data_IF_218756146326
#
_entry.id   IF_218756146326
#
_cell.length_a   1.000
_cell.length_b   1.000
_cell.length_c   1.000
_cell.angle_alpha   90.00
_cell.angle_beta   90.00
_cell.angle_gamma   90.00
#
_symmetry.space_group_name_H-M   'P 1'
#
loop_
_entity.id
_entity.type
_entity.pdbx_description
1 polymer ?
#
# COMPACT_ATOMS: atom_id res chain seq x y z
N UNK A 1 -12.32 0.60 -18.13
CA UNK A 1 -11.64 0.71 -18.75
C UNK A 1 -10.74 1.68 -18.88
N UNK A 2 -9.49 1.10 -18.28
CA UNK A 2 -8.60 0.35 -19.43
C UNK A 2 -7.74 -1.14 -18.39
N UNK A 3 -7.91 -2.45 -18.85
CA UNK A 3 -6.87 -2.78 -18.39
C UNK A 3 -5.43 -3.11 -19.07
N UNK A 4 -4.84 -2.25 -18.55
CA UNK A 4 -3.31 -1.66 -18.74
C UNK A 4 -2.44 -3.16 -18.44
N UNK A 5 -1.18 -3.03 -19.13
CA UNK A 5 -0.18 -3.46 -18.46
C UNK A 5 0.21 -2.14 -17.01
N UNK A 6 0.17 -2.80 -15.91
CA UNK A 6 1.21 -2.24 -14.49
C UNK A 6 2.65 -2.61 -14.45
N UNK A 7 3.64 -1.77 -14.30
CA UNK A 7 5.09 -2.07 -14.54
C UNK A 7 5.28 -2.58 -12.64
N UNK A 8 6.06 -4.29 -12.87
CA UNK A 8 5.86 -4.54 -11.83
C UNK A 8 7.37 -4.29 -10.97
N UNK A 9 8.47 -3.96 -11.70
CA UNK A 9 10.07 -3.75 -11.84
C UNK A 9 10.43 -4.20 -12.62
N UNK A 10 11.95 -4.09 -12.92
CA UNK A 10 13.12 -4.73 -13.82
C UNK A 10 13.78 -5.42 -13.28
N UNK A 11 14.81 -6.58 -14.21
CA UNK A 11 15.59 -7.46 -13.73
C UNK A 11 17.02 -6.75 -14.18
N UNK A 12 18.03 -6.93 -14.29
CA UNK A 12 19.28 -6.44 -14.55
C UNK A 12 20.16 -7.79 -14.55
N UNK A 13 21.16 -7.52 -15.79
CA UNK A 13 22.51 -8.73 -15.73
C UNK A 13 23.22 -8.44 -14.33
N UNK A 14 23.32 -7.81 -13.77
CA UNK A 14 23.54 -7.80 -11.96
C UNK A 14 22.65 -8.44 -11.27
N UNK A 15 21.68 -8.09 -11.38
CA UNK A 15 20.05 -8.70 -10.76
C UNK A 15 19.31 -9.45 -11.28
N UNK A 16 19.91 -10.58 -11.97
CA UNK A 16 18.96 -11.20 -12.80
C UNK A 16 17.60 -12.01 -12.80
N UNK A 17 17.12 -11.90 -11.26
CA UNK A 17 16.17 -12.48 -11.00
C UNK A 17 15.46 -11.69 -9.82
N UNK A 18 14.43 -11.57 -9.76
CA UNK A 18 13.31 -11.04 -8.76
C UNK A 18 11.98 -11.55 -8.36
N UNK A 19 11.48 -11.23 -7.32
CA UNK A 19 10.49 -11.90 -6.79
C UNK A 19 9.16 -10.28 -6.96
N UNK A 20 8.31 -10.03 -7.67
CA UNK A 20 7.45 -8.77 -7.76
C UNK A 20 5.91 -9.29 -7.05
N UNK A 21 5.46 -8.69 -6.27
CA UNK A 21 4.24 -8.74 -5.83
C UNK A 21 3.23 -7.98 -6.49
N UNK A 22 2.40 -8.73 -7.22
CA UNK A 22 1.22 -7.83 -8.12
C UNK A 22 -0.25 -7.34 -7.16
N UNK A 23 -0.20 -7.06 -6.11
CA UNK A 23 -1.39 -6.28 -5.64
C UNK A 23 -2.46 -6.93 -6.26
N UNK A 24 -2.63 -7.90 -6.98
CA UNK A 24 -3.77 -8.23 -7.32
C UNK A 24 -5.33 -8.55 -6.33
N UNK A 25 -4.59 -8.99 -4.96
CA UNK A 25 -5.73 -9.03 -3.83
C UNK A 25 -6.26 -7.65 -3.32
N UNK A 26 -5.80 -6.72 -3.73
CA UNK A 26 -5.88 -5.44 -3.63
C UNK A 26 -6.61 -4.60 -4.57
N UNK A 27 -6.87 -5.44 -5.96
CA UNK A 27 -7.37 -4.67 -6.86
C UNK A 27 -9.13 -5.04 -6.95
N UNK A 28 -10.19 -3.95 -6.31
CA UNK A 28 -11.01 -4.41 -6.46
C UNK A 28 -11.75 -4.83 -7.74
N UNK A 29 -11.32 -4.86 -8.99
CA UNK A 29 -11.76 -5.35 -10.51
C UNK A 29 -11.02 -6.89 -10.31
N UNK A 30 -10.25 -6.98 -9.84
CA UNK A 30 -9.67 -8.65 -9.98
C UNK A 30 -10.17 -9.29 -8.62
N UNK A 31 -10.75 -8.76 -7.50
CA UNK A 31 -11.37 -9.12 -6.42
C UNK A 31 -12.78 -9.60 -6.85
N UNK A 32 -13.21 -8.85 -7.90
CA UNK A 32 -14.90 -9.05 -7.88
C UNK A 32 -14.89 -10.30 -9.14
N UNK A 33 -13.89 -10.50 -10.04
CA UNK A 33 -13.86 -11.38 -10.45
C UNK A 33 -13.41 -12.83 -10.18
N UNK A 34 -12.61 -12.83 -9.39
CA UNK A 34 -12.52 -13.92 -8.40
C UNK A 34 -13.50 -14.60 -7.55
N UNK A 35 -14.54 -13.97 -7.20
CA UNK A 35 -15.67 -13.97 -6.67
C UNK A 35 -16.99 -14.48 -7.61
N UNK A 36 -16.71 -14.12 -9.00
CA UNK A 36 -17.48 -14.70 -9.99
C UNK A 36 -17.14 -16.32 -10.30
N UNK A 37 -18.03 -17.42 -9.70
CA UNK A 37 -17.65 -18.41 -9.75
C UNK A 37 -17.69 -18.90 -11.46
N UNK A 38 -17.69 -18.49 -12.22
CA UNK A 38 -17.89 -18.78 -13.52
C UNK A 38 -16.89 -18.24 -15.10
N UNK A 39 -15.21 -17.87 -14.66
CA UNK A 39 -14.35 -17.34 -16.11
C UNK A 39 -12.80 -17.94 -15.25
N UNK A 40 -12.65 -18.92 -16.54
CA UNK A 40 -10.81 -19.29 -16.16
C UNK A 40 -10.30 -17.78 -16.10
N UNK A 41 -9.79 -17.54 -15.18
CA UNK A 41 -9.19 -16.13 -15.15
C UNK A 41 -7.70 -16.19 -16.16
N UNK A 42 -7.19 -15.46 -17.23
CA UNK A 42 -6.24 -15.40 -17.79
C UNK A 42 -5.54 -14.37 -17.42
N UNK A 43 -4.19 -14.39 -17.02
CA UNK A 43 -2.85 -13.00 -16.64
C UNK A 43 -1.94 -13.60 -17.76
N UNK A 44 -1.78 -11.64 -18.09
CA UNK A 44 -0.22 -12.00 -19.25
C UNK A 44 0.09 -10.74 -18.54
N UNK A 45 1.83 -11.46 -18.20
CA UNK A 45 3.19 -11.09 -18.03
C UNK A 45 3.89 -10.32 -19.72
N UNK A 46 4.00 -9.23 -19.14
CA UNK A 46 4.56 -8.53 -20.59
C UNK A 46 6.14 -8.19 -20.35
N UNK A 47 7.05 -8.22 -21.08
CA UNK A 47 8.66 -8.33 -21.03
C UNK A 47 9.00 -6.76 -21.79
N UNK A 48 9.63 -6.58 -21.28
CA UNK A 48 10.18 -5.20 -22.57
C UNK A 48 11.83 -5.01 -22.25
N UNK A 49 12.49 -4.86 -23.46
CA UNK A 49 13.92 -4.75 -23.16
C UNK A 49 14.05 -3.16 -22.94
N UNK A 50 14.96 -2.83 -22.32
CA UNK A 50 14.86 -1.19 -21.93
C UNK A 50 16.59 -0.64 -21.61
N UNK A 51 16.75 0.68 -21.91
CA UNK A 51 17.89 0.67 -21.43
C UNK A 51 18.10 1.28 -19.74
N UNK A 52 19.44 0.76 -19.08
CA UNK A 52 19.65 1.01 -17.79
C UNK A 52 19.48 2.51 -17.30
N UNK A 53 19.53 3.50 -18.08
CA UNK A 53 19.56 4.62 -17.93
C UNK A 53 17.61 5.29 -17.92
N UNK A 54 16.99 4.56 -18.58
CA UNK A 54 15.26 4.69 -18.94
C UNK A 54 15.10 4.04 -17.48
N UNK A 55 15.52 2.78 -17.03
CA UNK A 55 14.77 2.06 -15.60
C UNK A 55 15.43 3.02 -13.91
N UNK A 56 16.48 3.29 -14.49
CA UNK A 56 16.40 4.50 -13.17
C UNK A 56 16.03 5.85 -13.06
N UNK A 57 15.56 6.28 -14.49
CA UNK A 57 14.63 7.20 -14.17
C UNK A 57 13.33 6.77 -14.01
N UNK A 58 12.78 5.80 -14.44
CA UNK A 58 11.65 4.76 -13.39
C UNK A 58 11.68 4.51 -12.26
N UNK A 59 12.83 4.98 -11.65
CA UNK A 59 13.03 4.23 -10.06
C UNK A 59 12.67 2.78 -9.73
N UNK A 60 12.96 2.20 -11.00
CA UNK A 60 12.35 0.52 -11.25
C UNK A 60 13.74 -0.05 -11.07
N UNK A 61 14.97 0.38 -11.23
CA UNK A 61 16.24 -0.42 -11.29
C UNK A 61 16.92 -1.02 -10.25
N UNK A 62 16.81 -2.19 -10.36
CA UNK A 62 17.14 -3.15 -9.29
C UNK A 62 18.52 -2.45 -8.66
N UNK A 63 19.17 -2.76 -6.98
CA UNK A 63 20.06 -1.94 -6.54
C UNK A 63 20.61 -3.46 -5.82
N UNK A 64 21.83 -3.95 -6.05
CA UNK A 64 22.29 -5.28 -5.63
C UNK A 64 22.33 -4.56 -4.06
N UNK A 65 22.18 -3.67 -3.19
CA UNK A 65 22.24 -3.41 -2.00
C UNK A 65 20.64 -4.08 -1.53
N UNK A 66 19.64 -3.66 -2.00
CA UNK A 66 18.15 -3.91 -1.68
C UNK A 66 17.70 -5.11 -1.65
N UNK A 67 18.05 -5.83 -2.35
CA UNK A 67 18.40 -7.37 -1.80
C UNK A 67 16.48 -7.69 -2.76
N UNK A 68 16.25 -7.04 -3.63
CA UNK A 68 14.59 -7.52 -4.00
C UNK A 68 14.43 -5.94 -4.83
N UNK A 69 13.22 -6.32 -5.74
CA UNK A 69 12.71 -4.73 -6.41
C UNK A 69 12.59 -3.67 -5.64
N UNK A 70 12.65 -2.59 -5.82
CA UNK A 70 12.19 -1.22 -5.33
C UNK A 70 11.00 -1.33 -5.44
N UNK A 71 10.08 -1.94 -4.52
CA UNK A 71 8.16 -1.74 -3.93
C UNK A 71 8.69 -0.09 -3.75
N UNK A 72 8.47 0.80 -4.85
CA UNK A 72 8.56 2.00 -4.84
C UNK A 72 8.07 2.71 -3.90
N UNK A 73 9.57 3.41 -3.36
CA UNK A 73 9.67 3.99 -1.49
C UNK A 73 8.25 4.94 -1.46
N UNK A 74 7.17 4.67 -2.57
CA UNK A 74 5.89 5.81 -2.36
C UNK A 74 4.78 4.84 -1.62
N UNK A 75 5.23 3.55 -1.64
CA UNK A 75 3.94 2.73 -1.51
C UNK A 75 3.69 2.46 0.03
N UNK A 76 5.46 2.24 0.34
CA UNK A 76 4.94 1.95 1.45
C UNK A 76 5.37 3.74 2.74
N UNK A 77 5.93 4.60 2.03
CA UNK A 77 5.28 5.63 2.55
C UNK A 77 3.58 6.55 2.55
N UNK A 78 3.53 5.84 1.30
CA UNK A 78 1.56 5.93 1.09
C UNK A 78 0.96 5.34 3.06
N UNK A 79 1.49 3.53 3.05
CA UNK A 79 0.95 3.25 3.72
C UNK A 79 0.82 3.53 5.27
N UNK A 80 2.92 4.42 5.23
CA UNK A 80 2.99 5.08 6.67
C UNK A 80 1.97 6.26 6.92
N UNK A 81 1.56 6.91 5.59
CA UNK A 81 0.75 7.74 6.00
C UNK A 81 -0.82 7.71 6.44
N UNK A 82 -1.04 6.29 5.81
CA UNK A 82 -2.46 6.26 6.05
C UNK A 82 -2.74 5.53 7.71
N UNK A 83 -1.28 5.03 7.69
CA UNK A 83 -1.87 4.47 9.35
C UNK A 83 -1.52 5.74 10.46
N UNK A 84 -0.54 6.81 9.91
CA UNK A 84 -0.66 8.02 10.56
C UNK A 84 -1.96 8.92 10.45
N UNK A 85 -2.81 8.63 9.02
CA UNK A 85 -3.69 9.50 9.55
C UNK A 85 -5.04 8.20 10.38
N UNK A 86 -4.75 6.99 10.38
CA UNK A 86 -5.59 6.72 11.41
C UNK A 86 -5.64 6.87 12.64
N UNK A 87 -4.38 7.06 13.28
CA UNK A 87 -4.29 7.33 14.50
C UNK A 87 -4.62 8.86 14.54
N UNK A 88 -4.26 9.42 13.87
CA UNK A 88 -4.60 11.14 13.80
C UNK A 88 -6.21 11.47 13.98
N UNK A 89 -6.79 10.47 13.38
CA UNK A 89 -8.61 10.61 13.32
C UNK A 89 -9.05 9.92 14.69
N UNK A 90 -8.02 9.04 14.94
CA UNK A 90 -8.65 7.92 16.87
C UNK A 90 -8.46 8.93 17.47
N UNK A 91 -6.86 10.13 17.94
CA UNK A 91 -6.81 10.66 18.54
C UNK A 91 -7.85 12.19 18.33
N UNK A 92 -8.18 12.29 17.51
CA UNK A 92 -9.86 13.45 17.09
C UNK A 92 -10.61 13.20 17.74
N UNK A 93 -10.88 11.56 17.64
CA UNK A 93 -12.25 11.48 18.70
C UNK A 93 -12.15 11.58 20.23
N UNK A 94 -11.10 11.86 20.90
CA UNK A 94 -10.56 11.95 22.19
C UNK A 94 -10.96 13.41 22.59
N UNK A 95 -10.84 14.55 21.47
CA UNK A 95 -10.47 15.75 21.73
C UNK A 95 -12.00 16.39 21.90
N UNK A 96 -12.14 17.12 23.16
CA UNK A 96 -13.19 17.53 23.82
C UNK A 96 -13.38 18.73 23.29
N UNK A 97 -12.07 19.67 22.57
CA UNK A 97 -12.09 21.25 22.33
C UNK A 97 -11.31 22.03 23.86
N UNK A 98 -11.33 21.44 24.81
CA UNK A 98 -10.73 21.80 25.75
C UNK A 98 -9.33 22.17 25.79
N UNK A 99 -8.29 22.21 25.15
CA UNK A 99 -7.00 22.10 24.99
C UNK A 99 -6.36 23.42 24.13
N UNK A 100 -7.42 24.17 23.76
CA UNK A 100 -7.32 25.79 23.21
C UNK A 100 -6.66 25.13 21.64
N UNK A 101 -6.67 26.80 20.72
CA UNK A 101 -6.15 26.88 19.18
C UNK A 101 -5.06 25.86 19.22
N UNK A 102 -5.19 24.62 17.93
CA UNK A 102 -3.86 23.81 18.14
C UNK A 102 -3.31 23.09 18.73
N UNK A 103 -4.33 22.66 19.80
CA UNK A 103 -4.01 21.51 20.87
C UNK A 103 -4.58 20.43 20.91
N UNK A 104 -4.38 19.44 21.25
CA UNK A 104 -5.48 18.33 21.32
C UNK A 104 -5.13 17.87 22.70
N UNK A 105 -6.24 17.50 23.42
CA UNK A 105 -6.16 17.08 24.70
C UNK A 105 -6.92 15.44 25.04
N UNK A 106 -5.51 14.65 24.81
CA UNK A 106 -5.73 13.18 24.80
C UNK A 106 -5.82 12.34 26.06
N UNK A 107 -6.40 10.98 26.33
CA UNK A 107 -5.59 10.22 27.17
C UNK A 107 -4.53 9.80 27.63
N UNK A 108 -3.89 9.62 28.51
CA UNK A 108 -2.51 9.51 28.61
C UNK A 108 -1.98 7.66 28.20
N UNK A 109 -3.44 6.97 27.98
CA UNK A 109 -3.30 5.77 27.13
C UNK A 109 -4.04 5.02 26.07
N UNK A 110 -3.80 6.89 25.09
CA UNK A 110 -4.50 6.76 24.02
C UNK A 110 -3.45 6.38 22.73
N UNK A 111 -2.44 5.76 22.99
CA UNK A 111 -1.82 4.82 22.28
C UNK A 111 -1.70 3.35 22.52
N UNK A 112 -1.72 3.29 23.54
CA UNK A 112 -2.84 1.22 24.07
C UNK A 112 -3.54 1.18 23.93
N UNK A 113 -4.65 1.77 23.60
CA UNK A 113 -6.21 1.71 23.28
C UNK A 113 -6.36 2.22 21.71
N UNK A 114 -5.69 2.96 21.09
CA UNK A 114 -4.94 3.11 19.72
C UNK A 114 -4.79 1.27 19.20
N UNK A 115 -3.60 1.27 19.78
CA UNK A 115 -2.54 -0.01 19.18
C UNK A 115 -3.60 -1.29 19.54
N UNK A 116 -4.33 -1.32 20.53
CA UNK A 116 -5.67 -2.56 20.89
C UNK A 116 -6.61 -2.39 19.74
N UNK A 117 -7.03 -1.79 19.14
CA UNK A 117 -8.23 -1.09 18.42
C UNK A 117 -7.62 -1.78 16.84
N UNK A 118 -6.26 -1.18 16.45
CA UNK A 118 -5.69 -1.50 15.17
C UNK A 118 -5.14 -3.23 15.25
N UNK A 119 -4.77 -3.55 16.26
CA UNK A 119 -4.65 -4.80 15.92
C UNK A 119 -5.97 -6.10 15.62
N UNK A 120 -7.07 -5.45 16.52
CA UNK A 120 -8.20 -6.37 16.00
C UNK A 120 -8.77 -5.75 15.05
N UNK A 121 -8.49 -4.52 14.00
CA UNK A 121 -8.96 -4.45 13.01
C UNK A 121 -8.12 -5.03 11.83
N UNK A 122 -6.98 -5.33 12.14
CA UNK A 122 -5.90 -5.66 10.79
C UNK A 122 -5.82 -7.17 10.74
N UNK A 123 -6.26 -7.81 12.24
CA UNK A 123 -6.79 -9.72 12.18
C UNK A 123 -7.86 -9.64 11.44
N UNK A 124 -8.72 -9.04 11.47
CA UNK A 124 -10.31 -8.57 10.27
C UNK A 124 -9.85 -8.46 9.13
N UNK A 125 -8.93 -7.73 8.41
CA UNK A 125 -8.93 -7.01 7.10
C UNK A 125 -7.61 -6.25 7.24
N UNK A 126 -6.33 -6.79 6.73
CA UNK A 126 -4.92 -6.37 6.58
C UNK A 126 -5.06 -4.74 6.26
N UNK A 127 -6.15 -4.67 5.23
CA UNK A 127 -6.29 -3.62 3.92
C UNK A 127 -7.13 -2.21 4.90
N UNK A 128 -7.41 -2.54 6.22
CA UNK A 128 -8.76 -1.69 6.39
C UNK A 128 -8.17 -0.24 6.51
N UNK A 129 -7.08 -0.12 6.77
CA UNK A 129 -6.25 1.33 6.70
C UNK A 129 -5.98 1.81 5.50
N UNK A 130 -5.98 1.51 4.22
CA UNK A 130 -5.93 1.47 2.99
C UNK A 130 -7.26 1.90 2.14
N UNK A 131 -8.55 1.71 2.85
CA UNK A 131 -9.29 1.92 2.70
C UNK A 131 -9.99 3.21 2.31
N UNK A 132 -9.54 4.02 1.31
CA UNK A 132 -10.13 5.72 0.84
C UNK A 132 -11.39 5.77 1.52
N UNK A 133 -12.01 6.56 2.56
CA UNK A 133 -13.12 7.26 2.86
C UNK A 133 -12.87 8.45 1.26
N UNK A 134 -13.36 7.76 0.42
CA UNK A 134 -14.00 8.40 -0.53
C UNK A 134 -15.01 9.40 -0.61
N UNK A 135 -15.52 8.54 -0.01
CA UNK A 135 -17.48 9.06 -0.15
C UNK A 135 -17.87 8.97 1.24
N UNK A 136 -18.03 10.01 1.90
CA UNK A 136 -19.01 11.09 2.80
C UNK A 136 -18.58 12.62 2.46
#
# INVERSE_FOLDING_TARGET
SSTGFELLGAITPQVPSAVFQTGWSEKEEVVRVSQSNAVAMTVTIALSIESLDHLQNLGVAPSPQSGGPVESGKGRLYVAQQIAYDLFNFMQSFDAGTGGPGNMVVPNNIFDRWFKRFENRFQRDPNFFLKNKANE
#
